data_IF_134497618840
#
_entry.id   IF_134497618840
#
_cell.length_a   1.000
_cell.length_b   1.000
_cell.length_c   1.000
_cell.angle_alpha   90.00
_cell.angle_beta   90.00
_cell.angle_gamma   90.00
#
_symmetry.space_group_name_H-M   'P 1'
#
loop_
_entity.id
_entity.type
_entity.pdbx_description
1 polymer ?
#
# COMPACT_ATOMS: atom_id res chain seq x y z
N UNK A 1 -12.26 -24.51 -21.74
CA UNK A 1 -12.56 -25.66 -22.83
C UNK A 1 -11.89 -27.05 -22.41
N UNK A 2 -12.59 -27.92 -22.81
CA UNK A 2 -12.02 -29.45 -22.48
C UNK A 2 -10.50 -29.65 -22.38
N UNK A 3 -10.28 -30.03 -21.59
CA UNK A 3 -8.45 -30.38 -21.70
C UNK A 3 -7.94 -29.62 -20.80
N UNK A 4 -8.32 -28.05 -20.30
CA UNK A 4 -7.52 -27.01 -19.57
C UNK A 4 -7.15 -27.92 -18.08
N UNK A 5 -5.78 -27.56 -17.77
CA UNK A 5 -5.39 -27.46 -16.27
C UNK A 5 -6.25 -26.59 -15.61
N UNK A 6 -6.61 -27.21 -14.39
CA UNK A 6 -7.35 -26.29 -13.07
C UNK A 6 -6.83 -26.35 -11.96
N UNK A 7 -6.58 -25.49 -11.39
CA UNK A 7 -6.44 -25.69 -10.10
C UNK A 7 -7.17 -25.70 -9.22
N UNK A 8 -7.27 -26.57 -8.08
CA UNK A 8 -8.38 -26.56 -6.95
C UNK A 8 -7.19 -26.20 -5.57
N UNK A 9 -8.11 -24.82 -5.51
CA UNK A 9 -7.52 -24.56 -3.59
C UNK A 9 -8.80 -24.32 -2.97
N UNK A 10 -8.39 -25.51 -1.66
CA UNK A 10 -9.15 -25.60 -0.90
C UNK A 10 -8.92 -24.31 0.35
N UNK A 11 -9.84 -23.33 0.42
CA UNK A 11 -9.83 -22.28 1.27
C UNK A 11 -9.32 -22.57 2.78
N UNK A 12 -9.90 -21.65 3.23
CA UNK A 12 -9.83 -21.95 5.09
C UNK A 12 -11.12 -21.71 5.45
N UNK A 13 -11.87 -21.15 4.74
CA UNK A 13 -13.63 -21.59 5.39
C UNK A 13 -14.01 -22.62 4.51
N UNK A 14 -12.78 -24.10 4.03
CA UNK A 14 -13.55 -25.15 3.83
C UNK A 14 -14.05 -25.40 2.53
N UNK A 15 -14.37 -23.84 1.53
CA UNK A 15 -14.68 -23.77 0.23
C UNK A 15 -13.26 -24.55 -0.79
N UNK A 16 -13.80 -24.74 -1.77
CA UNK A 16 -13.09 -25.19 -2.94
C UNK A 16 -13.27 -24.10 -4.16
N UNK A 17 -12.01 -23.54 -4.35
CA UNK A 17 -11.90 -22.56 -5.69
C UNK A 17 -11.30 -23.73 -6.57
N UNK A 18 -11.73 -23.04 -8.16
CA UNK A 18 -11.52 -23.57 -9.21
C UNK A 18 -10.98 -22.30 -9.90
N UNK A 19 -9.49 -22.47 -9.84
CA UNK A 19 -8.97 -21.48 -10.98
C UNK A 19 -8.92 -22.11 -11.86
N UNK A 20 -9.04 -21.25 -13.71
CA UNK A 20 -8.54 -21.90 -14.23
C UNK A 20 -6.90 -21.77 -14.17
N UNK A 21 -6.21 -23.15 -14.66
CA UNK A 21 -4.57 -23.56 -14.87
C UNK A 21 -3.61 -22.04 -15.54
N UNK A 22 -2.80 -21.21 -14.85
CA UNK A 22 -1.60 -20.50 -15.23
C UNK A 22 -2.01 -19.54 -16.14
N UNK A 23 -2.87 -19.04 -16.42
CA UNK A 23 -2.48 -17.16 -16.88
C UNK A 23 -1.25 -17.06 -15.61
N UNK A 24 -0.21 -16.65 -16.18
CA UNK A 24 0.73 -16.12 -15.17
C UNK A 24 0.15 -14.81 -14.23
N UNK A 25 -0.55 -14.58 -12.86
CA UNK A 25 -0.88 -13.78 -12.48
C UNK A 25 -0.09 -12.66 -11.99
N UNK A 26 0.94 -13.09 -12.46
CA UNK A 26 2.52 -12.02 -12.37
C UNK A 26 2.49 -10.82 -12.60
N UNK A 27 2.17 -10.39 -14.02
CA UNK A 27 2.16 -9.21 -14.21
C UNK A 27 0.89 -8.09 -14.73
N UNK A 28 0.27 -7.06 -13.70
CA UNK A 28 -0.32 -6.16 -13.95
C UNK A 28 0.36 -5.10 -14.02
N UNK A 29 0.36 -4.20 -15.57
CA UNK A 29 1.03 -3.36 -15.69
C UNK A 29 0.52 -2.29 -15.75
N UNK A 30 0.45 -1.22 -14.95
CA UNK A 30 0.13 -0.23 -15.27
C UNK A 30 0.55 0.91 -15.88
N UNK A 31 0.04 2.24 -16.72
CA UNK A 31 0.63 3.02 -17.34
C UNK A 31 -0.05 4.71 -17.30
N UNK A 32 1.25 5.29 -15.99
CA UNK A 32 0.40 6.05 -16.34
C UNK A 32 1.15 7.65 -17.31
N UNK A 33 0.10 8.28 -17.84
CA UNK A 33 0.99 9.45 -18.67
C UNK A 33 0.66 10.77 -17.94
N UNK A 34 2.03 11.49 -18.15
CA UNK A 34 2.07 12.89 -17.44
C UNK A 34 1.46 14.18 -18.48
N UNK A 35 0.60 14.45 -18.68
CA UNK A 35 0.39 15.96 -19.07
C UNK A 35 0.67 16.76 -18.51
N UNK A 36 1.19 18.27 -18.62
CA UNK A 36 1.10 19.74 -18.00
C UNK A 36 -0.10 19.90 -17.03
N UNK A 37 -1.74 19.25 -17.44
CA UNK A 37 -2.92 19.57 -16.89
C UNK A 37 -2.80 18.26 -16.06
N UNK A 38 -2.01 17.22 -15.72
CA UNK A 38 -2.79 15.87 -15.36
C UNK A 38 -1.51 15.93 -14.00
N UNK A 39 -0.19 16.46 -13.99
CA UNK A 39 0.70 16.14 -13.60
C UNK A 39 0.37 16.52 -12.00
N UNK A 40 -0.56 17.38 -11.63
CA UNK A 40 -1.03 17.54 -9.79
C UNK A 40 -1.71 16.44 -9.82
N UNK A 41 -2.33 15.77 -10.20
CA UNK A 41 -2.66 14.30 -9.57
C UNK A 41 -1.88 12.48 -9.89
N UNK A 42 -0.41 12.88 -10.14
CA UNK A 42 0.38 12.08 -10.34
C UNK A 42 0.26 11.30 -9.26
N UNK A 43 0.34 11.56 -8.02
CA UNK A 43 0.85 11.22 -6.87
C UNK A 43 -0.40 10.19 -6.74
N UNK A 44 -1.80 10.95 -6.64
CA UNK A 44 -2.81 10.04 -6.35
C UNK A 44 -3.08 8.62 -7.37
N UNK A 45 -2.44 8.43 -8.60
CA UNK A 45 -3.25 8.37 -9.67
C UNK A 45 -1.74 6.71 -9.20
N UNK A 46 -0.65 6.92 -8.64
CA UNK A 46 0.52 6.29 -8.47
C UNK A 46 -0.36 5.68 -7.59
N UNK A 47 -0.76 6.02 -6.57
CA UNK A 47 -1.70 5.39 -4.95
C UNK A 47 -2.77 4.67 -5.69
N UNK A 48 -3.26 4.85 -6.50
CA UNK A 48 -4.77 4.11 -6.85
C UNK A 48 -3.92 2.55 -7.69
N UNK A 49 -3.18 3.04 -8.43
CA UNK A 49 -2.57 1.88 -8.95
C UNK A 49 -2.11 0.62 -8.17
N UNK A 50 -1.17 1.38 -7.38
CA UNK A 50 -0.35 0.69 -6.00
C UNK A 50 -1.70 0.03 -5.24
N UNK A 51 -2.75 0.48 -5.11
CA UNK A 51 -3.87 0.06 -4.43
C UNK A 51 -4.57 -1.39 -4.96
N UNK A 52 -4.22 -0.92 -6.71
CA UNK A 52 -5.42 -2.17 -7.37
C UNK A 52 -4.22 -3.11 -7.50
N UNK A 53 -2.84 -3.36 -6.90
CA UNK A 53 -1.98 -4.44 -6.92
C UNK A 53 -1.40 -4.67 -8.25
N UNK A 54 -1.07 -3.26 -8.80
CA UNK A 54 -0.18 -3.22 -9.64
C UNK A 54 1.12 -3.89 -9.80
N UNK A 55 1.91 -4.71 -10.13
CA UNK A 55 3.25 -5.43 -10.30
C UNK A 55 4.16 -4.60 -10.53
N UNK A 56 3.97 -3.72 -11.81
CA UNK A 56 4.76 -2.77 -12.78
C UNK A 56 3.63 -1.28 -13.02
N UNK A 57 4.49 -0.66 -12.63
CA UNK A 57 3.97 0.95 -12.73
C UNK A 57 5.02 1.68 -13.95
N UNK A 58 4.56 2.41 -15.05
CA UNK A 58 5.01 2.72 -15.99
C UNK A 58 4.83 4.24 -15.97
N UNK A 59 5.41 5.14 -15.63
CA UNK A 59 5.19 6.35 -15.53
C UNK A 59 5.73 7.17 -16.88
N UNK A 60 5.12 7.62 -17.72
CA UNK A 60 5.74 8.54 -19.39
C UNK A 60 5.28 9.86 -19.36
N UNK A 61 6.34 10.35 -19.22
CA UNK A 61 6.56 12.42 -19.63
C UNK A 61 6.24 12.48 -21.01
N UNK A 62 5.30 13.16 -21.19
CA UNK A 62 5.36 13.71 -22.92
C UNK A 62 5.39 15.67 -22.79
N UNK A 63 6.83 15.88 -23.44
CA UNK A 63 7.40 15.48 -24.20
C UNK A 63 8.62 14.55 -23.00
N UNK A 64 8.64 15.26 -22.15
CA UNK A 64 9.64 14.26 -20.90
C UNK A 64 9.15 14.80 -19.43
N UNK A 65 9.67 13.83 -18.63
CA UNK A 65 9.41 14.06 -17.24
C UNK A 65 10.00 15.20 -16.49
N UNK A 66 9.03 15.98 -15.97
CA UNK A 66 9.54 17.19 -15.52
C UNK A 66 10.39 17.04 -14.04
N UNK A 67 11.37 17.58 -13.52
CA UNK A 67 11.63 17.40 -12.27
C UNK A 67 10.69 17.51 -11.23
N UNK A 68 9.07 18.50 -11.15
CA UNK A 68 8.68 17.72 -10.12
C UNK A 68 7.79 16.51 -10.10
N UNK A 69 7.55 15.85 -11.26
CA UNK A 69 6.77 14.38 -11.68
C UNK A 69 8.16 13.91 -10.95
N UNK A 70 9.14 13.88 -11.21
CA UNK A 70 10.61 13.14 -10.79
C UNK A 70 10.47 12.87 -9.22
N UNK A 71 10.30 13.98 -8.72
CA UNK A 71 10.10 14.22 -7.38
C UNK A 71 9.29 13.44 -6.70
N UNK A 72 8.24 13.51 -7.53
CA UNK A 72 6.55 12.93 -6.73
C UNK A 72 6.82 11.75 -7.05
N UNK A 73 7.35 10.71 -7.96
CA UNK A 73 7.11 9.68 -7.95
C UNK A 73 8.41 8.82 -7.15
N UNK A 74 9.60 9.51 -7.04
CA UNK A 74 10.22 10.03 -5.83
C UNK A 74 10.03 9.26 -4.51
N UNK A 75 9.28 10.25 -4.08
CA UNK A 75 8.36 10.78 -2.72
C UNK A 75 7.29 9.38 -2.99
N UNK A 76 6.82 9.31 -3.81
CA UNK A 76 5.55 7.84 -3.95
C UNK A 76 6.52 6.60 -3.40
N UNK A 77 7.55 6.08 -4.27
CA UNK A 77 8.05 4.99 -4.18
C UNK A 77 8.14 4.49 -2.52
N UNK A 78 9.14 5.79 -2.01
CA UNK A 78 9.64 6.39 -0.39
C UNK A 78 8.52 6.32 0.38
N UNK A 79 6.62 6.03 -0.17
CA UNK A 79 5.86 6.10 0.37
C UNK A 79 5.08 4.97 0.74
N UNK A 80 5.54 4.23 -0.16
CA UNK A 80 4.96 2.54 -0.12
C UNK A 80 5.43 1.64 0.19
N UNK A 81 5.34 0.33 0.33
CA UNK A 81 6.32 -0.73 0.73
C UNK A 81 6.03 -1.95 -1.13
N UNK A 82 7.09 -2.10 -0.72
CA UNK A 82 7.31 -2.98 -1.85
C UNK A 82 7.68 -2.43 -3.09
N UNK A 83 7.29 -1.55 -4.11
CA UNK A 83 7.74 -0.79 -5.05
C UNK A 83 8.57 -0.14 -5.51
N UNK A 84 9.61 -0.55 -6.28
CA UNK A 84 10.97 0.14 -6.21
C UNK A 84 10.97 0.77 -7.22
N UNK A 85 11.80 1.93 -7.99
CA UNK A 85 11.98 2.43 -9.09
C UNK A 85 13.64 1.53 -9.48
N UNK A 86 13.19 1.13 -10.82
CA UNK A 86 14.26 0.32 -11.30
C UNK A 86 14.73 1.34 -12.63
N UNK A 87 13.99 1.85 -12.82
CA UNK A 87 14.44 2.69 -14.18
C UNK A 87 13.55 3.93 -14.33
N UNK A 88 14.95 4.95 -14.52
CA UNK A 88 14.64 6.18 -14.54
C UNK A 88 15.47 7.23 -15.81
N UNK A 89 14.60 7.18 -16.91
CA UNK A 89 14.99 8.09 -17.74
C UNK A 89 14.53 9.75 -17.90
N UNK A 90 14.98 10.23 -19.37
CA UNK A 90 14.45 11.60 -19.42
C UNK A 90 12.63 11.31 -19.78
N UNK A 91 12.40 10.42 -20.24
CA UNK A 91 10.65 10.53 -20.98
C UNK A 91 9.75 9.19 -20.07
N UNK A 92 10.10 8.78 -19.11
CA UNK A 92 9.94 7.64 -18.60
C UNK A 92 10.31 7.09 -16.82
N UNK A 93 9.46 6.56 -15.88
CA UNK A 93 10.16 6.32 -14.90
C UNK A 93 9.34 4.69 -14.81
N UNK A 94 10.09 3.38 -14.10
CA UNK A 94 9.43 2.35 -14.34
C UNK A 94 9.34 1.37 -12.60
N UNK A 95 8.59 1.73 -12.28
CA UNK A 95 8.67 1.00 -10.74
C UNK A 95 8.05 -0.69 -10.61
N UNK A 96 8.63 -1.44 -10.24
CA UNK A 96 8.24 -2.83 -10.24
C UNK A 96 8.27 -3.19 -8.52
N UNK A 97 7.45 -3.90 -8.27
CA UNK A 97 6.68 -4.64 -6.92
C UNK A 97 8.12 -5.40 -6.78
N UNK A 98 8.95 -5.64 -5.41
CA UNK A 98 9.50 -6.40 -5.42
C UNK A 98 9.11 -7.28 -3.86
N UNK A 99 8.17 -6.88 -3.41
CA UNK A 99 7.44 -7.46 -2.33
C UNK A 99 6.92 -8.90 -2.47
N UNK A 100 7.14 -9.98 -1.03
CA UNK A 100 6.33 -10.82 -1.41
C UNK A 100 5.30 -10.90 -0.23
N UNK A 101 4.30 -10.92 -0.72
CA UNK A 101 2.84 -10.69 0.20
C UNK A 101 2.89 -11.76 1.08
N UNK A 102 3.72 -12.89 1.42
CA UNK A 102 3.84 -13.75 2.63
C UNK A 102 5.14 -13.29 3.52
N UNK A 103 5.32 -12.47 3.27
CA UNK A 103 6.77 -11.78 4.05
C UNK A 103 5.86 -11.13 5.34
N UNK A 104 5.25 -10.59 4.90
CA UNK A 104 3.71 -9.36 5.88
C UNK A 104 2.65 -10.05 5.94
N UNK A 105 2.41 -11.16 6.61
CA UNK A 105 0.85 -11.30 6.52
C UNK A 105 -0.07 -10.28 7.47
N UNK A 106 -1.38 -9.99 7.05
CA UNK A 106 -2.29 -9.21 7.55
C UNK A 106 -2.12 -8.79 9.31
N UNK A 107 -1.91 -10.29 9.65
CA UNK A 107 -1.93 -10.18 11.39
C UNK A 107 -0.63 -9.43 11.97
N UNK A 108 0.08 -9.59 11.39
CA UNK A 108 1.73 -9.24 11.84
C UNK A 108 1.51 -7.35 11.33
N UNK A 109 1.12 -7.00 9.85
CA UNK A 109 1.27 -5.89 9.69
C UNK A 109 -0.01 -4.73 10.30
N UNK A 110 -0.90 -5.68 11.17
CA UNK A 110 -1.86 -4.99 11.75
C UNK A 110 -1.45 -4.72 13.33
N UNK A 111 -0.67 -5.76 13.86
CA UNK A 111 0.00 -5.45 15.11
C UNK A 111 1.20 -4.62 14.79
N UNK A 112 1.84 -4.68 13.94
CA UNK A 112 2.71 -3.57 13.66
C UNK A 112 1.82 -1.90 13.59
N UNK A 113 0.80 -2.01 13.01
CA UNK A 113 0.14 -0.59 12.97
C UNK A 113 -0.78 -0.36 14.03
N UNK A 114 -1.03 -1.20 14.78
CA UNK A 114 -1.71 -0.75 16.09
C UNK A 114 -0.30 -0.03 17.12
N UNK A 115 0.90 -1.40 17.20
CA UNK A 115 1.85 -0.42 18.26
C UNK A 115 2.35 1.06 17.77
N UNK A 116 2.41 1.36 16.54
CA UNK A 116 2.97 2.39 16.23
C UNK A 116 1.80 3.83 16.91
N UNK A 117 0.68 3.49 15.51
CA UNK A 117 -0.75 4.19 16.24
C UNK A 117 -0.67 4.29 17.94
N UNK A 118 -0.41 3.32 18.58
CA UNK A 118 -0.83 3.31 20.21
C UNK A 118 0.26 4.33 20.93
N UNK A 119 1.19 4.27 20.28
CA UNK A 119 2.84 5.05 20.97
C UNK A 119 2.23 6.43 20.60
N UNK A 120 2.12 6.62 19.38
CA UNK A 120 1.93 7.95 18.61
C UNK A 120 0.31 8.46 19.70
N UNK A 121 -0.48 7.96 19.61
CA UNK A 121 -1.64 8.58 20.53
C UNK A 121 -1.21 8.81 22.15
N UNK A 122 -0.07 8.17 22.90
CA UNK A 122 -0.05 8.16 23.66
C UNK A 122 0.44 9.91 23.97
N UNK A 123 2.29 9.38 22.70
CA UNK A 123 2.71 10.99 23.26
C UNK A 123 1.99 11.66 22.18
N UNK A 124 1.06 12.21 21.47
CA UNK A 124 0.05 13.22 21.57
C UNK A 124 -0.34 14.00 22.83
N UNK A 125 -0.81 12.73 23.80
CA UNK A 125 -1.56 13.57 25.43
C UNK A 125 0.11 13.86 25.88
N UNK A 126 0.94 13.14 25.82
CA UNK A 126 1.97 14.21 26.62
C UNK A 126 2.82 15.13 25.74
N UNK A 127 2.74 15.74 24.86
CA UNK A 127 2.69 16.87 24.12
C UNK A 127 1.56 18.05 24.61
N UNK A 128 0.52 17.33 24.87
CA UNK A 128 -0.70 18.49 25.60
C UNK A 128 -0.36 18.77 26.79
N UNK A 129 0.74 17.73 27.60
CA UNK A 129 0.90 18.13 28.67
C UNK A 129 2.37 18.83 28.91
N UNK A 130 2.92 19.30 27.51
CA UNK A 130 3.80 20.06 27.75
C UNK A 130 5.25 19.52 27.13
N UNK A 131 5.38 17.70 26.55
CA UNK A 131 6.33 17.36 26.19
C UNK A 131 6.82 17.46 24.49
N UNK A 132 6.88 19.39 24.46
CA UNK A 132 6.42 19.49 23.33
C UNK A 132 7.88 18.62 22.04
N UNK A 133 8.86 18.37 22.70
CA UNK A 133 9.84 18.07 21.30
C UNK A 133 9.45 16.62 21.16
N UNK A 134 8.35 15.92 21.57
CA UNK A 134 7.80 14.68 20.86
C UNK A 134 6.99 14.88 19.79
N UNK A 135 6.70 16.10 19.51
CA UNK A 135 5.50 16.52 18.21
C UNK A 135 6.59 15.93 17.05
N UNK A 136 7.28 16.29 16.57
CA UNK A 136 8.24 16.01 15.50
C UNK A 136 8.19 14.67 15.24
N UNK A 137 8.01 13.98 15.81
CA UNK A 137 8.27 12.29 16.01
C UNK A 137 7.11 11.59 15.81
N UNK A 138 5.59 12.22 16.40
CA UNK A 138 4.65 11.61 16.11
C UNK A 138 3.80 12.03 14.70
N UNK A 139 4.68 13.24 14.08
CA UNK A 139 4.56 13.86 12.72
C UNK A 139 5.29 12.54 11.48
N UNK A 140 6.83 12.41 12.22
CA UNK A 140 6.94 10.89 11.17
C UNK A 140 7.06 9.78 11.28
N UNK A 141 6.19 9.49 12.28
CA UNK A 141 6.04 7.76 12.45
C UNK A 141 4.19 8.36 11.90
N UNK A 142 3.54 8.95 11.51
CA UNK A 142 2.56 9.00 10.56
C UNK A 142 2.62 8.45 9.29
N UNK A 143 3.80 9.00 8.75
CA UNK A 143 4.63 8.28 7.73
C UNK A 143 4.07 6.59 7.36
N UNK A 144 4.35 5.95 8.87
CA UNK A 144 4.54 4.77 8.72
C UNK A 144 3.37 3.91 8.87
N UNK A 145 2.31 4.78 9.64
CA UNK A 145 1.27 4.22 9.76
C UNK A 145 0.69 4.13 7.85
N UNK A 146 0.58 5.12 7.57
CA UNK A 146 0.27 5.72 5.93
C UNK A 146 0.79 4.38 5.41
N UNK A 147 1.53 3.63 5.16
CA UNK A 147 2.34 2.81 4.34
C UNK A 147 2.11 1.54 4.54
N UNK A 148 1.92 1.47 5.90
CA UNK A 148 1.15 0.10 6.42
C UNK A 148 -0.45 0.28 6.20
N UNK A 149 -0.95 1.16 6.38
CA UNK A 149 -2.78 0.99 5.90
C UNK A 149 -2.34 0.65 4.61
N UNK A 150 -1.65 1.54 3.77
CA UNK A 150 -1.80 1.61 1.92
C UNK A 150 -1.11 -0.29 1.37
N UNK A 151 -0.63 -1.10 2.55
CA UNK A 151 0.18 -2.25 1.86
C UNK A 151 -1.12 -3.23 2.29
N UNK A 152 -1.27 -3.22 3.94
CA UNK A 152 -2.60 -3.89 3.69
C UNK A 152 -3.84 -3.87 2.88
N UNK A 153 -4.51 -2.82 2.56
CA UNK A 153 -5.32 -2.63 1.54
C UNK A 153 -4.58 -3.02 0.03
N UNK A 154 -3.77 -2.47 -0.33
CA UNK A 154 -3.03 -4.18 -1.78
C UNK A 154 -3.54 -5.13 -1.36
N UNK A 155 -2.67 -5.84 -0.18
CA UNK A 155 -3.15 -7.33 0.09
C UNK A 155 -4.18 -7.48 -0.23
N UNK A 156 -5.62 -6.71 0.69
CA UNK A 156 -6.59 -6.84 0.28
C UNK A 156 -7.08 -7.06 -1.31
N UNK A 157 -7.04 -6.18 -2.04
CA UNK A 157 -7.53 -6.10 -2.77
C UNK A 157 -6.63 -7.07 -4.40
N UNK A 158 -5.50 -7.35 -3.75
CA UNK A 158 -4.79 -8.55 -4.44
C UNK A 158 -5.14 -10.25 -3.98
N UNK A 159 -5.77 -9.79 -3.11
CA UNK A 159 -6.07 -11.45 -2.27
C UNK A 159 -7.94 -11.64 -3.37
N UNK A 160 -8.60 -10.51 -3.53
CA UNK A 160 -9.43 -10.47 -3.99
C UNK A 160 -9.59 -10.86 -5.15
N UNK A 161 -8.39 -10.72 -5.97
CA UNK A 161 -8.43 -10.98 -7.62
C UNK A 161 -7.97 -12.38 -7.52
N UNK A 162 -6.64 -12.79 -7.05
CA UNK A 162 -6.16 -13.95 -6.50
C UNK A 162 -6.18 -14.81 -5.08
N UNK A 163 -7.51 -15.35 -5.11
CA UNK A 163 -7.52 -16.34 -3.96
C UNK A 163 -6.80 -17.35 -3.60
N UNK A 164 -5.30 -17.38 -4.02
CA UNK A 164 -4.38 -17.78 -3.62
C UNK A 164 -3.53 -17.27 -2.72
N UNK A 165 -3.39 -16.09 -2.73
CA UNK A 165 -3.00 -15.40 -1.92
C UNK A 165 -3.72 -15.31 -0.57
N UNK A 166 -4.68 -15.48 -0.38
CA UNK A 166 -5.14 -16.47 0.84
C UNK A 166 -3.95 -17.31 2.13
N UNK A 167 -3.75 -18.23 1.54
CA UNK A 167 -2.43 -18.78 2.19
C UNK A 167 -1.49 -18.22 2.47
N UNK A 168 -0.59 -17.45 1.70
CA UNK A 168 0.59 -16.56 2.42
C UNK A 168 0.23 -15.74 3.10
N UNK A 169 -1.32 -15.05 3.25
CA UNK A 169 -1.54 -13.50 3.88
C UNK A 169 -2.13 -14.28 5.09
N UNK A 170 -2.50 -15.70 5.04
CA UNK A 170 -3.48 -16.36 6.24
C UNK A 170 -4.35 -15.83 7.03
N UNK A 171 -5.24 -15.51 5.51
CA UNK A 171 -6.54 -14.71 6.07
C UNK A 171 -7.94 -15.59 4.71
N UNK A 172 -8.86 -15.39 5.13
CA UNK A 172 -9.92 -15.50 4.04
C UNK A 172 -10.07 -13.98 3.69
N UNK A 173 -10.83 -13.99 2.69
CA UNK A 173 -11.30 -13.01 2.02
C UNK A 173 -12.45 -12.31 2.93
N UNK A 174 -13.25 -12.72 3.78
CA UNK A 174 -13.92 -12.01 4.74
C UNK A 174 -12.95 -11.62 5.47
N UNK A 175 -11.70 -12.18 6.41
CA UNK A 175 -10.80 -12.01 7.48
C UNK A 175 -10.17 -10.36 6.71
N UNK A 176 -9.99 -10.50 5.31
CA UNK A 176 -9.32 -9.30 4.80
C UNK A 176 -10.46 -8.10 4.71
N UNK A 177 -11.27 -8.38 4.34
CA UNK A 177 -12.00 -7.12 4.90
C UNK A 177 -12.31 -6.71 6.05
N UNK A 178 -12.55 -7.46 7.25
CA UNK A 178 -11.86 -6.87 8.52
C UNK A 178 -10.86 -6.28 8.96
N UNK A 179 -9.64 -6.75 8.20
CA UNK A 179 -8.28 -6.35 8.28
C UNK A 179 -8.20 -4.73 7.79
N UNK A 180 -8.56 -5.10 6.22
CA UNK A 180 -8.33 -3.53 5.64
C UNK A 180 -8.90 -2.43 6.73
N UNK A 181 -10.62 -2.66 7.26
CA UNK A 181 -11.23 -2.02 7.75
C UNK A 181 -10.50 -1.01 8.68
N UNK A 182 -10.17 -1.99 9.60
CA UNK A 182 -9.15 -2.05 10.87
C UNK A 182 -8.04 -1.02 11.01
N UNK A 183 -7.12 -1.63 9.82
CA UNK A 183 -6.38 -0.71 9.20
C UNK A 183 -6.74 0.76 9.02
N UNK A 184 -7.66 0.94 8.46
CA UNK A 184 -8.17 2.41 7.96
C UNK A 184 -8.64 3.21 9.38
N UNK A 185 -9.18 2.68 9.87
CA UNK A 185 -9.80 3.18 11.48
C UNK A 185 -8.42 3.41 12.41
N UNK A 186 -7.56 2.45 12.25
CA UNK A 186 -5.93 2.95 12.91
C UNK A 186 -5.29 3.85 12.25
N UNK A 187 -5.33 4.23 11.09
CA UNK A 187 -4.59 5.34 10.33
C UNK A 187 -5.36 6.27 10.92
N UNK A 188 -6.77 6.48 10.76
CA UNK A 188 -7.91 7.89 10.88
C UNK A 188 -7.41 8.08 12.96
N UNK A 189 -6.89 7.45 13.90
CA UNK A 189 -6.51 7.48 14.85
C UNK A 189 -5.11 8.24 14.65
N UNK A 190 -4.15 7.29 13.74
CA UNK A 190 -2.95 8.41 13.72
C UNK A 190 -2.80 9.81 13.59
N UNK A 191 -4.04 9.83 12.25
CA UNK A 191 -4.23 11.33 12.04
C UNK A 191 -4.17 12.22 12.84
N UNK A 192 -5.38 11.50 14.07
CA UNK A 192 -6.32 12.83 15.04
C UNK A 192 -4.69 12.80 16.13
N UNK A 193 -3.86 11.50 15.97
CA UNK A 193 -3.08 12.13 17.16
C UNK A 193 -1.78 13.19 16.85
N UNK A 194 -1.82 12.99 15.09
CA UNK A 194 -0.44 13.83 14.48
C UNK A 194 -1.43 15.25 14.60
N UNK A 195 -2.80 15.44 14.27
CA UNK A 195 -3.63 16.71 14.69
C UNK A 195 -3.51 17.33 15.90
N UNK A 196 -3.26 16.40 16.77
CA UNK A 196 -3.00 17.08 18.24
C UNK A 196 -1.55 17.45 18.72
N UNK A 197 -0.54 16.97 18.43
CA UNK A 197 0.85 17.07 18.18
C UNK A 197 1.32 18.39 17.10
N UNK A 198 0.13 18.83 16.36
CA UNK A 198 0.94 20.16 15.91
C UNK A 198 -0.58 21.10 16.41
N UNK A 199 -1.38 21.01 17.10
CA UNK A 199 -1.68 21.73 18.03
C UNK A 199 -1.45 22.04 19.36
N UNK A 200 -0.39 20.82 20.00
CA UNK A 200 0.27 20.88 21.54
C UNK A 200 1.46 22.07 21.19
N UNK A 201 2.21 22.12 19.85
CA UNK A 201 3.25 22.49 19.76
C UNK A 201 2.95 24.32 18.85
#
# INVERSE_FOLDING_TARGET
>A
DAGSEVQLLKQPDGTISINPGQTDPSKKIATVRCNDEESQHLFRDLIGNYLAGSTEIKVIGSPRLTVKERKTIRKFSASVIGLEIIEEEATQAILIDMSNPGALPFRTAIKRLYKIVNAMYNDSILILEGSEDLAADVVDRDTEADKLQWFIERQFNMMLEDSSLSRPLQASSFEGVVYSNVARYLERIADHACRLAEIGY
#
